data_IF_390782131971
#
_entry.id   IF_390782131971
#
_cell.length_a   1.000
_cell.length_b   1.000
_cell.length_c   1.000
_cell.angle_alpha   90.00
_cell.angle_beta   90.00
_cell.angle_gamma   90.00
#
_symmetry.space_group_name_H-M   'P 1'
#
loop_
_entity.id
_entity.type
_entity.pdbx_description
1 polymer ?
#
# COMPACT_ATOMS: atom_id res chain seq x y z
N UNK A 1 11.41 -13.29 5.45
CA UNK A 1 12.02 -12.17 5.00
C UNK A 1 12.71 -11.17 5.58
N UNK A 2 14.16 -11.00 5.80
CA UNK A 2 14.63 -10.24 6.85
C UNK A 2 16.31 -10.78 6.59
N UNK A 3 17.25 -10.70 7.69
CA UNK A 3 18.94 -10.94 7.98
C UNK A 3 18.01 -12.17 8.44
N UNK A 4 18.84 -13.15 7.78
CA UNK A 4 19.05 -14.54 8.80
C UNK A 4 20.77 -14.80 8.98
N UNK A 5 21.06 -15.66 9.93
CA UNK A 5 22.74 -15.78 9.93
C UNK A 5 22.97 -16.84 9.10
N UNK A 6 24.29 -16.13 8.38
CA UNK A 6 24.80 -16.62 7.36
C UNK A 6 24.45 -16.02 5.96
N UNK A 7 23.51 -14.84 6.10
CA UNK A 7 23.73 -13.68 4.96
C UNK A 7 24.81 -12.27 5.20
N UNK A 8 25.14 -11.72 4.18
CA UNK A 8 26.16 -10.85 4.45
C UNK A 8 25.08 -9.49 5.07
N UNK A 9 25.53 -9.15 6.15
CA UNK A 9 24.85 -7.83 6.65
C UNK A 9 25.23 -6.36 6.33
N UNK A 10 24.02 -6.21 5.96
CA UNK A 10 23.91 -4.23 5.72
C UNK A 10 23.44 -3.81 6.59
N UNK A 11 24.32 -2.83 7.36
CA UNK A 11 22.32 -2.10 7.98
C UNK A 11 21.22 -2.05 7.19
N UNK A 12 20.54 -1.63 7.86
CA UNK A 12 19.08 -1.46 6.70
C UNK A 12 18.62 -0.12 6.68
N UNK A 13 18.16 0.19 5.11
CA UNK A 13 18.37 1.06 4.76
C UNK A 13 16.90 2.12 5.93
N UNK A 14 17.56 3.25 5.72
CA UNK A 14 16.43 4.38 6.70
C UNK A 14 15.52 4.96 5.33
N UNK A 15 14.46 5.39 5.54
CA UNK A 15 13.93 6.11 4.89
C UNK A 15 14.53 7.40 3.90
N UNK A 16 15.36 7.94 4.99
CA UNK A 16 15.72 9.33 4.50
C UNK A 16 17.14 8.72 3.45
N UNK A 17 17.41 7.39 3.85
CA UNK A 17 18.62 7.22 3.02
C UNK A 17 18.14 6.60 1.41
N UNK A 18 17.04 5.99 1.66
CA UNK A 18 16.06 5.35 -0.24
C UNK A 18 15.50 6.91 -0.80
N UNK A 19 15.22 8.00 -0.12
CA UNK A 19 14.76 9.25 -0.71
C UNK A 19 16.28 9.68 -1.27
N UNK A 20 17.30 9.74 -0.47
CA UNK A 20 18.41 10.62 -1.04
C UNK A 20 18.99 10.06 -2.29
N UNK A 21 19.10 8.42 -2.38
CA UNK A 21 19.95 7.59 -3.23
C UNK A 21 18.95 7.30 -4.27
N UNK A 22 17.90 7.06 -4.37
CA UNK A 22 16.92 7.12 -5.68
C UNK A 22 17.04 8.35 -6.41
N UNK A 23 17.20 8.12 -7.37
CA UNK A 23 16.39 9.52 -8.63
C UNK A 23 15.68 10.20 -8.02
N UNK A 24 15.43 11.65 -8.21
CA UNK A 24 14.39 12.39 -7.95
C UNK A 24 13.68 12.72 -9.14
N UNK A 25 13.60 11.77 -10.15
CA UNK A 25 12.27 11.72 -10.83
C UNK A 25 12.09 9.88 -10.68
N UNK A 26 11.95 9.42 -9.97
CA UNK A 26 11.73 7.91 -9.75
C UNK A 26 10.71 8.34 -8.50
N UNK A 27 9.53 7.74 -8.67
CA UNK A 27 8.37 8.23 -7.48
C UNK A 27 8.51 7.27 -6.22
N UNK A 28 7.68 6.92 -5.15
CA UNK A 28 8.10 6.07 -4.60
C UNK A 28 6.38 5.48 -3.98
N UNK A 29 5.97 4.35 -4.05
CA UNK A 29 4.77 3.64 -3.16
C UNK A 29 4.91 3.67 -1.48
N UNK A 30 5.64 4.74 -0.64
CA UNK A 30 5.99 3.86 0.54
C UNK A 30 4.27 3.07 1.34
N UNK A 31 4.59 1.84 1.52
CA UNK A 31 3.85 1.31 2.36
C UNK A 31 3.88 1.07 3.64
N UNK A 32 3.28 2.24 5.02
CA UNK A 32 2.93 1.96 6.12
C UNK A 32 3.02 0.20 6.53
N UNK A 33 3.59 -0.17 7.62
CA UNK A 33 3.73 -1.73 8.00
C UNK A 33 3.52 -1.38 9.62
N UNK A 34 2.38 -1.19 10.09
CA UNK A 34 1.85 -0.52 11.20
C UNK A 34 1.21 -2.56 11.75
N UNK A 35 1.45 -3.07 12.94
CA UNK A 35 1.15 -4.17 13.40
C UNK A 35 -0.27 -4.46 13.43
N UNK A 36 -1.12 -4.74 13.48
CA UNK A 36 -2.38 -5.17 14.11
C UNK A 36 -2.40 -5.87 15.36
N UNK A 37 -3.46 -5.39 16.03
CA UNK A 37 -3.45 -6.31 17.61
C UNK A 37 -2.84 -7.93 17.99
N UNK A 38 -3.17 -8.41 16.49
CA UNK A 38 -3.07 -10.04 16.48
C UNK A 38 -0.79 -10.50 16.33
N UNK A 39 -0.88 -9.89 15.55
CA UNK A 39 0.36 -9.30 15.03
C UNK A 39 1.61 -8.77 16.22
N UNK A 40 1.23 -7.84 17.09
CA UNK A 40 1.60 -7.10 17.82
C UNK A 40 1.98 -7.90 19.40
N UNK A 41 0.74 -9.08 19.18
CA UNK A 41 0.80 -10.28 20.42
C UNK A 41 1.46 -11.11 20.20
N UNK A 42 1.35 -11.51 18.95
CA UNK A 42 2.07 -13.05 18.34
C UNK A 42 3.77 -12.29 18.23
N UNK A 43 4.04 -11.17 18.08
CA UNK A 43 6.02 -10.93 17.43
C UNK A 43 6.28 -10.59 18.54
N UNK A 44 5.59 -10.40 20.13
CA UNK A 44 5.91 -9.51 20.82
C UNK A 44 6.18 -7.71 20.83
N UNK A 45 5.59 -7.59 20.26
CA UNK A 45 5.72 -6.03 19.70
C UNK A 45 5.25 -4.94 20.42
N UNK A 46 6.42 -3.70 20.61
CA UNK A 46 5.66 -2.51 21.77
C UNK A 46 5.20 -1.49 20.06
N UNK A 47 4.05 -1.41 20.22
CA UNK A 47 3.62 -0.42 18.87
C UNK A 47 3.57 0.93 19.22
N UNK A 48 4.29 2.07 18.69
CA UNK A 48 4.64 3.22 19.03
C UNK A 48 3.02 3.88 18.80
N UNK A 49 3.29 5.08 19.58
CA UNK A 49 1.88 6.16 19.22
C UNK A 49 1.74 5.96 17.43
N UNK A 50 0.15 5.56 17.30
CA UNK A 50 0.17 5.60 15.73
C UNK A 50 0.52 7.50 14.87
N UNK A 51 -0.10 7.92 15.61
CA UNK A 51 -0.12 9.48 15.34
C UNK A 51 1.47 10.23 15.17
N UNK A 52 2.29 9.30 16.11
CA UNK A 52 3.64 10.18 16.45
C UNK A 52 4.20 9.14 15.48
N UNK A 53 4.07 8.19 14.90
CA UNK A 53 4.87 7.27 13.99
C UNK A 53 4.21 7.88 12.53
N UNK A 54 3.00 8.34 12.08
CA UNK A 54 2.61 8.47 10.93
C UNK A 54 3.04 10.22 10.90
N UNK A 55 3.15 10.61 11.94
CA UNK A 55 4.06 12.33 11.87
C UNK A 55 5.68 12.13 11.28
N UNK A 56 6.26 11.26 12.54
CA UNK A 56 7.69 10.98 11.92
C UNK A 56 8.10 10.40 10.82
N UNK A 57 6.74 9.29 9.54
CA UNK A 57 7.29 9.23 8.53
C UNK A 57 6.60 10.62 7.59
N UNK A 58 5.88 11.12 7.44
CA UNK A 58 5.49 12.66 6.62
C UNK A 58 7.01 13.38 7.16
N UNK A 59 7.21 13.48 8.07
CA UNK A 59 8.65 14.64 8.68
C UNK A 59 9.61 14.57 7.95
N UNK A 60 10.06 12.69 7.52
CA UNK A 60 11.28 12.04 7.00
C UNK A 60 10.70 12.37 5.08
N UNK A 61 9.55 12.32 4.93
CA UNK A 61 9.05 12.63 3.37
C UNK A 61 9.20 13.62 3.30
N UNK A 62 8.48 14.83 3.91
CA UNK A 62 8.61 16.27 3.79
C UNK A 62 10.13 16.60 3.35
N UNK A 63 11.47 15.89 3.99
CA UNK A 63 12.36 17.03 4.25
C UNK A 63 13.31 16.17 3.31
N UNK A 64 12.94 14.86 2.64
CA UNK A 64 13.96 14.62 1.40
C UNK A 64 13.21 13.87 0.14
N UNK A 65 11.74 13.61 0.28
CA UNK A 65 11.03 13.76 -1.13
C UNK A 65 11.77 14.74 -2.37
N UNK A 66 11.92 15.86 -2.19
CA UNK A 66 11.58 16.97 -3.00
C UNK A 66 10.48 16.85 -3.70
N UNK A 67 10.77 17.23 -5.05
CA UNK A 67 9.31 17.39 -6.16
C UNK A 67 8.94 15.78 -6.65
N UNK A 68 9.46 14.73 -5.64
CA UNK A 68 9.32 13.38 -6.78
C UNK A 68 8.05 12.54 -6.33
N UNK A 69 6.87 12.29 -7.16
CA UNK A 69 5.81 11.72 -6.85
C UNK A 69 6.13 10.55 -5.81
N UNK A 70 5.23 10.86 -4.66
CA UNK A 70 4.99 10.04 -3.56
C UNK A 70 3.57 9.82 -3.31
N UNK A 71 3.47 8.27 -3.33
CA UNK A 71 2.39 8.02 -2.95
C UNK A 71 2.16 6.72 -1.22
N UNK A 72 1.38 6.99 -0.07
CA UNK A 72 0.72 5.99 0.89
C UNK A 72 -0.06 4.87 0.85
N UNK A 73 0.59 3.77 0.93
CA UNK A 73 -0.70 2.92 1.10
C UNK A 73 -0.33 1.96 2.93
N UNK A 74 -1.58 1.30 3.08
CA UNK A 74 -1.28 0.07 4.33
C UNK A 74 -2.22 -0.56 4.08
N UNK A 75 -1.84 -1.48 4.79
CA UNK A 75 -2.87 -2.88 5.29
C UNK A 75 -3.61 -2.04 6.49
N UNK A 76 -3.24 -1.77 7.65
CA UNK A 76 -3.92 -1.07 8.61
C UNK A 76 -4.69 0.44 8.10
N UNK A 77 -5.86 -0.20 8.56
CA UNK A 77 -7.05 1.39 8.46
C UNK A 77 -6.83 2.68 8.84
N UNK A 78 -6.43 2.48 10.04
CA UNK A 78 -6.58 3.64 10.95
C UNK A 78 -4.89 4.36 10.98
N UNK A 79 -3.56 3.71 10.05
CA UNK A 79 -2.66 3.89 9.55
C UNK A 79 -3.14 5.73 8.31
N UNK A 80 -3.95 4.50 7.46
CA UNK A 80 -4.48 5.24 6.12
C UNK A 80 -5.28 6.25 6.74
N UNK A 81 -6.11 5.89 7.52
CA UNK A 81 -7.11 7.58 8.07
C UNK A 81 -6.40 8.82 8.30
N UNK A 82 -4.88 8.19 9.78
CA UNK A 82 -4.20 8.82 9.95
C UNK A 82 -3.43 9.79 9.68
N UNK A 83 -3.02 9.12 7.92
CA UNK A 83 -1.93 9.87 7.01
C UNK A 83 -3.02 10.72 6.30
N UNK A 84 -4.17 10.35 5.62
CA UNK A 84 -5.42 10.98 4.80
C UNK A 84 -5.73 12.38 5.80
N UNK A 85 -5.91 12.01 7.30
CA UNK A 85 -6.16 13.49 7.90
C UNK A 85 -5.12 14.52 8.01
N UNK A 86 -3.68 13.78 8.05
CA UNK A 86 -2.60 14.93 8.14
C UNK A 86 -2.08 15.29 6.94
N UNK A 87 -2.63 14.98 5.81
CA UNK A 87 -1.93 15.97 4.89
C UNK A 87 -2.81 15.68 3.36
N UNK A 88 -2.96 16.37 2.25
CA UNK A 88 -3.45 16.28 1.42
C UNK A 88 -2.30 16.63 0.31
N UNK A 89 -1.44 16.34 -0.01
CA UNK A 89 -0.08 16.34 -0.61
C UNK A 89 -0.20 15.26 -1.57
N UNK A 90 -0.28 14.21 -0.72
CA UNK A 90 0.35 12.38 -1.63
C UNK A 90 -1.06 12.09 -1.27
N UNK A 91 -1.21 10.97 -2.26
CA UNK A 91 -2.40 9.95 -2.41
C UNK A 91 -2.06 9.13 -1.17
N UNK A 92 -2.94 9.13 -0.75
CA UNK A 92 -3.64 7.94 0.26
C UNK A 92 -4.19 6.82 -0.54
N UNK A 93 -3.50 5.04 -0.79
CA UNK A 93 -4.31 4.48 -0.92
C UNK A 93 -4.87 3.66 0.53
N UNK A 94 -5.80 2.69 0.17
CA UNK A 94 -6.07 1.11 1.56
C UNK A 94 -5.71 -0.28 0.57
N UNK A 95 -4.62 -0.87 1.01
CA UNK A 95 -4.83 -2.23 1.26
C UNK A 95 -5.63 -3.11 1.68
N UNK A 96 -6.00 -3.95 0.32
CA UNK A 96 -7.25 -4.79 0.89
C UNK A 96 -6.67 -6.49 0.24
N UNK A 97 -6.97 -7.59 0.83
CA UNK A 97 -6.99 -8.66 0.09
C UNK A 97 -7.85 -8.95 -1.07
N UNK A 98 -9.24 -8.00 -0.65
CA UNK A 98 -10.35 -7.90 -1.22
C UNK A 98 -11.06 -9.45 -1.54
N UNK A 99 -10.92 -9.99 -0.51
CA UNK A 99 -11.78 -11.49 -0.77
C UNK A 99 -10.72 -13.04 -1.43
N UNK A 100 -9.43 -12.72 -1.14
CA UNK A 100 -8.37 -13.78 -1.48
C UNK A 100 -7.80 -14.26 -0.48
N UNK A 101 -7.66 -13.49 0.70
CA UNK A 101 -7.32 -14.15 1.99
C UNK A 101 -8.37 -13.50 3.07
N UNK A 102 -8.82 -13.52 4.13
CA UNK A 102 -8.92 -13.72 5.15
C UNK A 102 -8.18 -12.57 6.16
N UNK A 103 -8.47 -11.25 6.41
CA UNK A 103 -7.50 -10.36 7.28
C UNK A 103 -7.87 -10.37 8.32
N UNK A 104 -7.29 -9.57 9.84
CA UNK A 104 -7.89 -9.26 10.82
C UNK A 104 -9.13 -8.23 10.80
N UNK A 105 -8.80 -7.39 9.92
CA UNK A 105 -9.58 -6.23 9.85
C UNK A 105 -11.00 -7.10 8.62
N UNK A 106 -12.05 -7.07 9.05
CA UNK A 106 -13.14 -6.81 8.19
C UNK A 106 -13.54 -5.69 6.78
N UNK A 107 -12.42 -4.48 7.02
CA UNK A 107 -12.63 -3.56 6.04
C UNK A 107 -11.79 -3.85 4.59
N UNK A 108 -10.31 -5.13 5.30
CA UNK A 108 -9.70 -5.59 4.14
C UNK A 108 -10.07 -6.84 3.52
N UNK A 109 -11.35 -7.38 4.18
CA UNK A 109 -11.83 -8.67 3.47
C UNK A 109 -12.27 -9.18 2.04
N UNK A 110 -13.16 -8.03 1.81
CA UNK A 110 -13.87 -7.60 0.67
C UNK A 110 -13.56 -6.70 -0.45
N UNK A 111 -13.36 -6.13 -1.73
CA UNK A 111 -13.62 -5.26 -2.61
C UNK A 111 -14.75 -4.06 -1.83
N UNK A 112 -15.89 -4.51 -1.69
CA UNK A 112 -16.46 -3.77 -1.77
C UNK A 112 -16.66 -3.06 -0.25
N UNK A 113 -15.90 -3.47 1.10
CA UNK A 113 -16.26 -3.14 2.27
C UNK A 113 -14.54 -2.15 2.10
N UNK A 114 -13.28 -2.32 1.12
CA UNK A 114 -12.38 -1.93 0.54
C UNK A 114 -12.60 -0.65 -0.22
N UNK A 115 -13.36 -0.37 -0.46
CA UNK A 115 -14.31 0.80 -1.78
C UNK A 115 -14.87 1.74 -0.60
N UNK A 116 -16.17 0.96 0.09
CA UNK A 116 -16.85 2.12 1.20
C UNK A 116 -16.04 2.59 1.92
N UNK A 117 -14.53 1.87 2.66
CA UNK A 117 -14.17 2.31 3.49
C UNK A 117 -12.95 3.65 3.01
N UNK A 118 -12.58 3.40 1.58
CA UNK A 118 -11.70 4.12 0.94
C UNK A 118 -12.49 5.74 0.36
N UNK A 119 -14.26 5.59 0.23
CA UNK A 119 -14.71 6.73 -0.09
C UNK A 119 -15.02 7.61 0.94
N UNK A 120 -15.52 6.92 2.18
CA UNK A 120 -15.67 7.19 3.33
C UNK A 120 -14.85 8.70 4.00
N UNK A 121 -13.33 7.97 3.83
CA UNK A 121 -12.36 8.94 4.12
C UNK A 121 -11.65 9.77 3.29
N UNK A 122 -12.23 9.79 1.92
CA UNK A 122 -11.59 10.80 0.62
C UNK A 122 -10.29 10.28 0.48
N UNK A 123 -9.88 9.12 0.56
CA UNK A 123 -8.72 8.18 0.02
C UNK A 123 -8.72 8.23 -1.33
N UNK A 124 -7.28 7.94 -2.40
CA UNK A 124 -7.30 8.16 -3.40
C UNK A 124 -7.65 7.35 -4.19
N UNK A 125 -7.64 5.86 -3.49
CA UNK A 125 -7.32 4.43 -4.12
C UNK A 125 -7.52 3.70 -3.59
N UNK A 126 -7.66 2.16 -3.74
CA UNK A 126 -7.41 0.51 -3.17
C UNK A 126 -6.41 0.11 -3.83
N UNK A 127 -5.61 -0.61 -2.77
CA UNK A 127 -4.56 -1.62 -3.57
C UNK A 127 -5.16 -3.01 -2.95
N UNK A 128 -5.56 -4.02 -4.24
CA UNK A 128 -5.91 -5.29 -4.03
C UNK A 128 -5.43 -6.19 -4.56
N UNK A 129 -5.60 -7.75 -3.78
CA UNK A 129 -4.77 -8.92 -4.63
C UNK A 129 -5.29 -8.70 -6.06
N UNK A 130 -4.57 -9.72 -7.00
CA UNK A 130 -4.91 -9.43 -8.25
C UNK A 130 -6.01 -10.65 -8.34
N UNK A 131 -6.08 -11.40 -7.77
CA UNK A 131 -6.99 -13.24 -8.35
C UNK A 131 -8.26 -12.35 -8.10
N UNK A 132 -9.11 -11.97 -6.71
CA UNK A 132 -10.13 -11.39 -6.88
C UNK A 132 -11.23 -10.72 -8.69
N UNK A 133 -9.46 -9.96 -8.89
CA UNK A 133 -10.07 -9.01 -9.87
C UNK A 133 -9.93 -9.72 -11.55
N UNK A 134 -9.31 -11.20 -11.28
CA UNK A 134 -9.08 -12.28 -12.50
C UNK A 134 -10.49 -12.83 -12.40
N UNK A 135 -10.78 -13.43 -11.08
CA UNK A 135 -11.94 -14.10 -11.66
C UNK A 135 -13.68 -13.01 -12.19
N UNK A 136 -13.17 -11.44 -11.68
CA UNK A 136 -14.47 -10.95 -11.62
C UNK A 136 -13.15 -9.20 -12.11
N UNK A 137 -13.48 -9.20 -13.68
CA UNK A 137 -13.06 -7.88 -14.29
C UNK A 137 -13.35 -6.70 -14.46
N UNK A 138 -15.14 -6.98 -14.13
CA UNK A 138 -15.82 -5.53 -14.11
C UNK A 138 -15.84 -5.14 -12.77
N UNK A 139 -15.15 -5.54 -11.82
CA UNK A 139 -15.14 -4.80 -10.44
C UNK A 139 -14.40 -3.56 -10.56
N UNK A 140 -13.57 -3.75 -11.72
CA UNK A 140 -12.73 -2.51 -12.28
C UNK A 140 -13.29 -1.58 -12.34
N UNK A 141 -14.51 -1.69 -13.33
CA UNK A 141 -15.01 -0.90 -13.56
C UNK A 141 -15.98 0.02 -12.72
N UNK A 142 -16.32 -1.08 -11.98
CA UNK A 142 -17.17 -0.66 -10.63
C UNK A 142 -16.19 0.58 -9.29
N UNK A 143 -14.89 0.00 -9.46
CA UNK A 143 -14.35 0.92 -8.31
C UNK A 143 -13.69 1.87 -9.10
N UNK A 144 -13.41 2.44 -10.41
CA UNK A 144 -13.35 3.36 -11.33
C UNK A 144 -14.71 4.52 -11.16
N UNK A 145 -15.45 3.72 -11.32
CA UNK A 145 -17.13 4.99 -11.16
C UNK A 145 -16.98 5.14 -9.89
N UNK A 146 -16.06 4.77 -8.91
CA UNK A 146 -16.61 5.85 -7.54
C UNK A 146 -15.48 6.37 -7.54
N UNK A 147 -14.31 7.38 -8.76
CA UNK A 147 -13.45 8.00 -8.14
C UNK A 147 -12.12 7.46 -7.83
N UNK A 148 -12.30 6.23 -7.52
CA UNK A 148 -10.97 5.92 -6.80
C UNK A 148 -9.87 5.01 -7.97
N UNK A 149 -9.12 5.29 -7.57
CA UNK A 149 -7.67 4.47 -8.20
C UNK A 149 -7.69 3.04 -7.75
N UNK A 150 -7.31 1.92 -8.80
CA UNK A 150 -7.19 0.56 -8.59
C UNK A 150 -5.65 0.59 -9.26
N UNK A 151 -4.79 -0.21 -7.93
CA UNK A 151 -3.90 -0.58 -8.29
C UNK A 151 -4.20 -2.22 -7.52
N UNK A 152 -2.77 -3.17 -8.23
CA UNK A 152 -3.54 -4.33 -7.65
C UNK A 152 -1.88 -5.20 -6.86
N UNK A 153 -1.72 -6.43 -6.77
CA UNK A 153 -0.50 -6.77 -5.89
C UNK A 153 -0.55 -8.59 -6.20
N UNK A 154 0.36 -9.45 -5.94
CA UNK A 154 -0.04 -10.57 -6.39
C UNK A 154 1.23 -11.27 -7.18
N UNK A 155 1.36 -12.64 -6.50
CA UNK A 155 2.31 -13.00 -7.57
C UNK A 155 2.16 -13.45 -8.88
N UNK A 156 1.04 -13.14 -9.73
CA UNK A 156 0.80 -12.82 -10.91
C UNK A 156 1.13 -11.69 -11.78
N UNK A 157 1.32 -10.95 -10.79
CA UNK A 157 2.16 -9.32 -11.24
C UNK A 157 3.58 -9.58 -12.29
N UNK A 158 4.04 -10.73 -11.81
CA UNK A 158 5.58 -11.08 -12.27
C UNK A 158 5.46 -11.36 -13.85
N UNK A 159 4.33 -11.97 -14.03
CA UNK A 159 4.07 -12.91 -15.74
C UNK A 159 3.89 -11.26 -16.44
N UNK A 160 4.40 -11.21 -17.62
CA UNK A 160 4.00 -10.01 -18.66
C UNK A 160 2.57 -10.18 -19.20
N UNK A 161 1.83 -11.40 -19.60
CA UNK A 161 0.28 -11.63 -19.86
C UNK A 161 -0.41 -11.31 -19.12
N UNK A 162 0.29 -11.40 -17.64
CA UNK A 162 -1.10 -11.12 -16.62
C UNK A 162 -0.95 -9.79 -16.38
N UNK A 163 0.21 -8.89 -16.72
CA UNK A 163 0.24 -7.10 -16.31
C UNK A 163 -0.27 -6.82 -17.94
N UNK A 164 -0.49 -7.41 -18.78
CA UNK A 164 -1.23 -6.99 -20.13
C UNK A 164 -2.46 -7.05 -20.16
N UNK A 165 -3.14 -8.04 -19.27
CA UNK A 165 -4.13 -8.49 -19.36
C UNK A 165 -5.13 -7.66 -18.40
N UNK A 166 -4.81 -6.95 -17.31
CA UNK A 166 -4.35 -6.24 -16.34
C UNK A 166 -5.11 -4.87 -16.59
N UNK A 167 -3.75 -4.37 -17.35
CA UNK A 167 -4.02 -2.88 -18.07
C UNK A 167 -5.15 -3.14 -19.36
N UNK A 168 -5.71 -4.13 -19.55
CA UNK A 168 -6.68 -4.12 -20.30
C UNK A 168 -8.03 -4.02 -19.99
N UNK A 169 -7.83 -4.21 -18.54
CA UNK A 169 -9.16 -4.32 -17.59
C UNK A 169 -8.97 -3.11 -17.14
N UNK A 170 -8.58 -2.04 -17.22
CA UNK A 170 -7.90 -0.60 -16.79
C UNK A 170 -7.82 -0.75 -15.28
N UNK A 171 -7.13 -1.46 -14.94
CA UNK A 171 -5.63 -1.48 -13.69
C UNK A 171 -5.26 0.04 -14.37
N UNK A 172 -4.92 0.76 -12.90
CA UNK A 172 -4.18 2.06 -12.57
C UNK A 172 -2.89 1.94 -12.63
N UNK A 173 -2.58 0.68 -11.94
CA UNK A 173 -1.16 0.42 -11.15
C UNK A 173 -0.54 -0.76 -10.80
N UNK A 174 0.13 -1.58 -11.04
CA UNK A 174 0.37 -3.12 -11.26
C UNK A 174 2.01 -3.27 -10.43
N UNK A 175 1.19 -3.16 -9.13
CA UNK A 175 3.15 -3.70 -7.92
C UNK A 175 3.60 -5.27 -8.49
N UNK A 176 4.68 -4.86 -9.13
CA UNK A 176 5.30 -6.79 -9.28
C UNK A 176 6.66 -6.23 -8.55
N UNK A 177 7.32 -7.40 -8.03
CA UNK A 177 8.41 -7.89 -7.67
C UNK A 177 9.78 -7.47 -8.87
N UNK A 178 9.47 -8.16 -9.75
CA UNK A 178 10.48 -7.70 -10.79
C UNK A 178 10.77 -7.14 -11.81
N UNK A 179 10.99 -5.87 -12.25
CA UNK A 179 10.85 -4.96 -13.42
C UNK A 179 11.76 -5.19 -14.32
#
# INVERSE_FOLDING_TARGET
KGNSDGTIQSPFCTLAEALRRVPGHIGFNIELKYPNLKEALLDELVSPDLNAYCHAVLAVVHAHAGTRPITFSSFHPEAVMCMALKQTTYPVLFLTEGGKDDVWDERGNSLHAAVAWAQRWGLAGIVTAFQPIEEAPYLIGQIRRQGLACFTYGTRNNDAPFVAMQRAYGVDAVIVDHV
#
